data_IF_859516847755
#
_entry.id   IF_859516847755
#
_cell.length_a   1.000
_cell.length_b   1.000
_cell.length_c   1.000
_cell.angle_alpha   90.00
_cell.angle_beta   90.00
_cell.angle_gamma   90.00
#
_symmetry.space_group_name_H-M   'P 1'
#
loop_
_entity.id
_entity.type
_entity.pdbx_description
1 polymer ?
#
# COMPACT_ATOMS: atom_id res chain seq x y z
N UNK A 1 13.89 1.80 1.81
CA UNK A 1 12.11 1.61 2.60
C UNK A 1 11.43 2.63 2.99
N UNK A 2 12.09 3.73 3.48
CA UNK A 2 11.48 4.82 4.14
C UNK A 2 10.94 5.59 3.03
N UNK A 3 11.96 5.37 2.32
CA UNK A 3 11.73 6.71 0.72
C UNK A 3 11.23 5.98 -0.41
N UNK A 4 10.48 4.96 -0.13
CA UNK A 4 10.13 3.80 -1.24
C UNK A 4 8.02 4.62 -0.68
N UNK A 5 8.01 4.37 0.93
CA UNK A 5 6.91 4.47 1.34
C UNK A 5 6.36 6.07 1.95
N UNK A 6 7.52 6.82 1.17
CA UNK A 6 7.37 8.47 0.94
C UNK A 6 6.39 8.77 -0.02
N UNK A 7 6.27 7.67 -1.17
CA UNK A 7 5.57 7.53 -2.33
C UNK A 7 4.36 7.17 -1.99
N UNK A 8 3.84 6.76 -0.94
CA UNK A 8 2.35 6.66 -0.62
C UNK A 8 2.14 7.54 0.89
N UNK A 9 3.18 7.80 1.43
CA UNK A 9 3.13 8.92 2.86
C UNK A 9 3.43 9.90 2.84
N UNK A 10 2.70 10.57 3.38
CA UNK A 10 3.23 12.31 2.50
C UNK A 10 4.48 12.61 4.46
N UNK A 11 4.22 12.35 5.45
CA UNK A 11 4.92 12.37 6.49
C UNK A 11 6.00 11.29 6.65
N UNK A 12 7.12 11.64 7.00
CA UNK A 12 8.28 11.36 7.10
C UNK A 12 8.31 10.30 8.02
N UNK A 13 7.71 10.92 9.61
CA UNK A 13 7.72 10.07 10.63
C UNK A 13 6.53 8.60 10.34
N UNK A 14 5.72 8.79 10.01
CA UNK A 14 4.29 7.72 8.94
C UNK A 14 5.67 6.55 8.69
N UNK A 15 6.08 7.23 7.44
CA UNK A 15 7.04 5.74 6.80
C UNK A 15 7.69 5.18 7.49
N UNK A 16 8.38 6.19 8.40
CA UNK A 16 9.68 5.18 9.49
C UNK A 16 8.36 4.85 10.37
N UNK A 17 7.51 5.03 10.98
CA UNK A 17 6.82 4.41 11.60
C UNK A 17 6.33 2.97 10.88
N UNK A 18 5.58 3.13 9.66
CA UNK A 18 4.89 2.02 9.13
C UNK A 18 6.46 1.18 8.39
N UNK A 19 7.88 1.44 7.76
CA UNK A 19 8.65 0.68 7.87
C UNK A 19 9.13 -0.11 9.08
N UNK A 20 9.09 0.13 10.06
CA UNK A 20 9.73 -0.41 11.35
C UNK A 20 8.58 -1.30 11.52
N UNK A 21 7.39 -1.62 11.31
CA UNK A 21 6.30 -2.48 11.30
C UNK A 21 6.88 -3.56 10.83
N UNK A 22 6.99 -2.96 9.29
CA UNK A 22 7.05 -3.64 7.95
C UNK A 22 8.11 -4.84 8.42
N UNK A 23 9.44 -4.24 8.85
CA UNK A 23 10.93 -4.96 8.37
C UNK A 23 11.06 -5.59 10.18
N UNK A 24 10.31 -4.89 11.06
CA UNK A 24 10.64 -5.30 12.84
C UNK A 24 10.27 -6.36 13.11
N UNK A 25 8.70 -6.81 13.20
CA UNK A 25 7.79 -7.72 13.24
C UNK A 25 7.74 -8.59 12.34
N UNK A 26 7.34 -9.90 13.41
CA UNK A 26 7.00 -11.23 12.46
C UNK A 26 8.32 -12.04 11.94
N UNK A 27 8.16 -13.35 11.28
CA UNK A 27 8.70 -14.54 11.41
C UNK A 27 10.23 -13.59 10.21
N UNK A 28 11.49 -14.06 10.27
CA UNK A 28 12.67 -13.00 9.93
C UNK A 28 12.31 -13.31 7.94
N UNK A 29 12.11 -14.97 7.39
CA UNK A 29 11.62 -15.19 6.48
C UNK A 29 10.29 -14.20 5.69
N UNK A 30 9.38 -14.03 6.52
CA UNK A 30 8.48 -13.07 5.92
C UNK A 30 8.98 -11.39 6.06
N UNK A 31 9.62 -11.06 6.93
CA UNK A 31 9.84 -9.51 6.93
C UNK A 31 11.25 -9.49 5.86
N UNK A 32 11.49 -10.35 5.21
CA UNK A 32 12.69 -10.42 4.23
C UNK A 32 12.14 -10.39 2.54
N UNK A 33 11.18 -11.13 2.33
CA UNK A 33 10.20 -11.01 1.43
C UNK A 33 9.39 -9.87 1.36
N UNK A 34 8.65 -9.55 2.90
CA UNK A 34 7.89 -8.21 1.91
C UNK A 34 8.86 -6.84 2.27
N UNK A 35 9.84 -6.83 2.78
CA UNK A 35 11.33 -6.05 2.30
C UNK A 35 11.65 -5.91 0.85
N UNK A 36 11.68 -7.02 -0.02
CA UNK A 36 12.46 -7.48 -1.15
C UNK A 36 11.36 -6.90 -2.20
N UNK A 37 10.17 -7.41 -1.96
CA UNK A 37 8.81 -6.75 -2.57
C UNK A 37 8.81 -5.25 -2.97
N UNK A 38 8.87 -4.85 -1.52
CA UNK A 38 8.65 -3.30 -1.42
C UNK A 38 9.61 -2.25 -1.60
N UNK A 39 11.19 -2.98 -2.00
CA UNK A 39 12.29 -2.43 -2.65
C UNK A 39 11.99 -2.59 -4.07
N UNK A 40 11.68 -3.52 -4.64
CA UNK A 40 11.32 -3.78 -6.14
C UNK A 40 10.60 -3.13 -6.88
N UNK A 41 9.16 -2.67 -6.19
CA UNK A 41 8.44 -2.08 -6.11
C UNK A 41 8.54 -0.62 -6.51
N UNK A 42 9.48 -0.56 -5.08
CA UNK A 42 10.20 1.48 -5.41
C UNK A 42 10.78 1.57 -6.28
N UNK A 43 11.64 0.79 -6.50
CA UNK A 43 12.78 0.62 -8.05
C UNK A 43 11.89 0.83 -9.26
N UNK A 44 10.80 0.20 -9.24
CA UNK A 44 10.09 0.30 -10.53
C UNK A 44 9.05 2.01 -10.74
N UNK A 45 8.61 2.51 -9.65
CA UNK A 45 7.73 3.37 -9.52
C UNK A 45 9.08 4.48 -9.78
N UNK A 46 10.71 4.50 -9.40
CA UNK A 46 11.25 5.48 -9.26
C UNK A 46 11.97 5.65 -10.59
N UNK A 47 11.97 4.45 -11.22
CA UNK A 47 12.08 4.20 -12.78
C UNK A 47 10.95 5.02 -13.83
N UNK A 48 9.89 5.14 -13.06
CA UNK A 48 8.64 5.32 -13.99
C UNK A 48 8.16 7.24 -13.49
N UNK A 49 9.62 7.65 -12.40
CA UNK A 49 9.50 8.87 -12.21
C UNK A 49 8.23 9.33 -11.24
N UNK A 50 7.83 8.62 -10.96
CA UNK A 50 6.55 8.67 -9.34
C UNK A 50 7.11 9.71 -8.59
N UNK A 51 6.29 10.40 -7.98
CA UNK A 51 6.41 11.78 -7.01
C UNK A 51 5.92 11.66 -5.49
N UNK A 52 6.86 11.73 -4.57
CA UNK A 52 5.93 11.51 -3.23
C UNK A 52 4.49 11.48 -2.71
N UNK A 53 3.97 10.68 -2.51
CA UNK A 53 2.55 10.89 -2.24
C UNK A 53 1.51 12.16 -1.91
N UNK A 54 0.79 12.11 -2.52
CA UNK A 54 -0.70 13.18 -1.90
C UNK A 54 -0.51 13.61 -0.23
N UNK A 55 -0.60 14.80 0.28
CA UNK A 55 -0.97 14.92 1.42
C UNK A 55 -1.98 14.29 2.02
N UNK A 56 -3.01 14.09 1.61
CA UNK A 56 -4.35 13.69 1.54
C UNK A 56 -4.39 12.21 0.94
N UNK A 57 -4.96 11.47 1.93
CA UNK A 57 -5.13 9.66 1.57
C UNK A 57 -6.38 10.44 0.59
N UNK A 58 -6.34 9.01 -0.37
CA UNK A 58 -6.98 8.71 -1.50
C UNK A 58 -8.73 8.51 -0.58
N UNK A 59 -9.66 8.51 -1.22
CA UNK A 59 -11.21 9.12 -0.72
C UNK A 59 -11.95 7.48 -0.64
N UNK A 60 -10.85 6.70 -1.13
CA UNK A 60 -11.42 5.06 -1.63
C UNK A 60 -10.59 4.23 -1.31
N UNK A 61 -10.12 4.09 0.23
CA UNK A 61 -9.30 3.30 0.78
C UNK A 61 -9.92 2.21 1.90
N UNK A 62 -9.26 1.76 2.18
CA UNK A 62 -9.26 0.81 3.33
C UNK A 62 -8.38 0.80 4.38
N UNK A 63 -8.42 0.96 5.48
CA UNK A 63 -7.70 1.37 6.91
C UNK A 63 -6.91 -0.01 7.47
N UNK A 64 -6.08 0.05 7.49
CA UNK A 64 -5.23 -1.31 7.90
C UNK A 64 -5.43 -1.59 9.39
N UNK A 65 -6.01 -1.78 10.13
CA UNK A 65 -5.73 -2.11 11.78
C UNK A 65 -4.64 -2.26 12.27
N UNK A 66 -4.34 -1.87 13.88
CA UNK A 66 -3.29 -1.53 14.63
C UNK A 66 -4.02 -2.69 15.65
N UNK A 67 -3.24 -4.28 15.05
CA UNK A 67 -3.60 -5.20 16.14
C UNK A 67 -2.80 -4.82 17.39
N UNK A 68 -3.42 -4.30 18.63
CA UNK A 68 -3.01 -3.82 19.66
C UNK A 68 -2.71 -5.59 20.49
N UNK A 69 -1.99 -5.49 21.49
CA UNK A 69 -2.41 -6.73 22.48
C UNK A 69 -3.37 -6.02 23.40
N UNK A 70 -4.21 -7.34 24.04
CA UNK A 70 -5.23 -6.91 25.39
C UNK A 70 -4.95 -5.77 25.80
N UNK A 71 -5.33 -4.79 26.25
CA UNK A 71 -5.13 -3.23 27.24
C UNK A 71 -4.42 -3.01 26.90
N UNK A 72 -3.77 -2.77 25.61
CA UNK A 72 -2.97 -1.83 24.87
C UNK A 72 -3.98 -0.44 24.37
N UNK A 73 -4.34 0.51 25.09
CA UNK A 73 -4.91 2.06 24.95
C UNK A 73 -4.17 2.46 24.09
N UNK A 74 -4.54 2.87 22.93
CA UNK A 74 -4.42 4.35 21.88
C UNK A 74 -5.45 4.90 21.36
N UNK A 75 -5.24 6.04 20.92
CA UNK A 75 -6.40 7.07 20.46
C UNK A 75 -6.61 6.72 19.05
N UNK A 76 -5.33 6.30 18.36
CA UNK A 76 -5.29 5.45 17.01
C UNK A 76 -5.68 3.79 16.93
N UNK A 77 -6.46 3.25 16.24
CA UNK A 77 -6.85 1.68 16.08
C UNK A 77 -6.25 1.36 14.83
N UNK A 78 -5.36 1.91 13.98
CA UNK A 78 -5.37 2.23 12.38
C UNK A 78 -4.18 2.40 12.16
N UNK A 79 -3.36 1.88 10.93
CA UNK A 79 -1.31 3.05 10.93
C UNK A 79 -2.19 3.59 9.71
N UNK A 80 -1.21 4.95 9.81
CA UNK A 80 -1.11 5.65 9.07
C UNK A 80 -1.29 5.97 7.39
N UNK A 81 -0.99 4.43 7.33
CA UNK A 81 -1.08 3.90 5.61
C UNK A 81 -2.64 3.24 5.39
N UNK A 82 -3.26 3.83 4.68
CA UNK A 82 -4.25 3.27 4.10
C UNK A 82 -4.17 2.82 2.77
N UNK A 83 -4.89 1.16 2.47
CA UNK A 83 -4.90 0.51 0.87
C UNK A 83 -5.74 0.80 0.20
N UNK A 84 -5.30 1.94 -1.21
CA UNK A 84 -6.58 2.09 -1.67
C UNK A 84 -7.16 0.95 -2.77
N UNK A 85 -8.30 0.96 -2.88
CA UNK A 85 -9.12 0.26 -3.37
C UNK A 85 -9.08 0.05 -5.19
N UNK A 86 -8.50 1.11 -5.95
CA UNK A 86 -8.39 1.19 -7.61
C UNK A 86 -7.86 0.19 -7.88
N UNK A 87 -6.45 -0.62 -7.67
CA UNK A 87 -5.99 -1.61 -7.87
C UNK A 87 -6.53 -2.80 -8.26
N UNK A 88 -7.55 -2.89 -6.85
CA UNK A 88 -8.34 -4.19 -7.09
C UNK A 88 -9.42 -4.18 -7.86
N UNK A 89 -9.93 -3.32 -8.19
CA UNK A 89 -10.99 -2.81 -9.32
C UNK A 89 -10.71 -3.25 -10.29
N UNK A 90 -9.50 -2.65 -10.74
CA UNK A 90 -8.96 -3.18 -12.16
C UNK A 90 -8.62 -4.34 -12.86
N UNK A 91 -8.77 -5.45 -11.66
CA UNK A 91 -8.57 -7.21 -11.57
C UNK A 91 -9.94 -7.61 -11.62
N UNK A 92 -10.62 -7.11 -10.83
CA UNK A 92 -11.94 -8.04 -10.77
C UNK A 92 -13.40 -7.19 -10.73
N UNK A 93 -14.28 -7.98 -11.13
CA UNK A 93 -15.71 -7.37 -10.72
C UNK A 93 -16.46 -9.14 -11.09
N UNK A 94 -17.44 -8.50 -9.84
CA UNK A 94 -18.41 -7.41 -9.50
C UNK A 94 -17.74 -7.03 -7.80
N UNK A 95 -18.10 -5.91 -7.59
CA UNK A 95 -17.79 -5.09 -6.11
C UNK A 95 -17.90 -6.13 -5.28
N UNK A 96 -18.42 -7.46 -4.91
CA UNK A 96 -18.22 -7.78 -3.91
C UNK A 96 -17.05 -8.60 -3.65
N UNK A 97 -16.35 -8.80 -5.16
CA UNK A 97 -15.14 -9.56 -4.92
C UNK A 97 -13.93 -8.39 -4.50
N UNK A 98 -13.98 -7.21 -4.91
CA UNK A 98 -12.96 -6.35 -4.31
C UNK A 98 -12.75 -6.49 -3.30
N UNK A 99 -14.44 -6.34 -2.72
CA UNK A 99 -14.17 -6.18 -0.70
C UNK A 99 -13.71 -7.46 -0.39
N UNK A 100 -14.28 -8.72 -0.94
CA UNK A 100 -13.46 -10.00 -0.54
C UNK A 100 -11.84 -10.20 -0.45
N UNK A 101 -11.02 -9.91 -1.73
CA UNK A 101 -9.93 -8.98 -2.30
C UNK A 101 -9.29 -8.50 -0.80
N UNK A 102 -9.95 -7.07 -0.24
CA UNK A 102 -9.71 -6.15 0.64
C UNK A 102 -9.05 -6.69 1.90
N UNK A 103 -10.42 -7.51 2.11
CA UNK A 103 -10.23 -8.27 3.27
C UNK A 103 -9.01 -9.32 3.19
N UNK A 104 -8.84 -10.26 2.45
CA UNK A 104 -7.85 -11.33 2.43
C UNK A 104 -6.89 -10.38 2.59
N UNK A 105 -6.22 -9.32 1.72
CA UNK A 105 -5.46 -8.43 2.06
C UNK A 105 -4.74 -7.90 3.76
N UNK A 106 -5.87 -7.73 4.33
CA UNK A 106 -5.85 -6.63 5.75
C UNK A 106 -6.31 -7.96 6.54
N UNK A 107 -6.68 -9.40 6.74
CA UNK A 107 -7.21 -9.85 7.23
C UNK A 107 -5.53 -11.17 7.90
N UNK A 108 -5.03 -10.86 7.33
CA UNK A 108 -3.70 -11.42 7.80
C UNK A 108 -2.75 -10.97 9.20
N UNK A 109 -1.59 -11.58 9.93
CA UNK A 109 -0.99 -11.14 11.09
C UNK A 109 -0.45 -9.72 10.60
N UNK A 110 -0.72 -8.48 11.53
CA UNK A 110 -0.13 -7.25 11.41
C UNK A 110 0.88 -6.47 10.39
N UNK A 111 1.98 -7.44 9.96
CA UNK A 111 2.88 -7.11 9.35
C UNK A 111 2.82 -7.67 8.01
N UNK A 112 1.97 -8.65 7.60
CA UNK A 112 1.94 -8.89 6.11
C UNK A 112 0.33 -8.18 5.87
N UNK A 113 -0.76 -7.94 6.70
CA UNK A 113 -1.24 -6.93 6.13
C UNK A 113 -1.28 -5.63 5.93
N UNK A 114 0.04 -5.33 6.73
CA UNK A 114 0.42 -3.32 6.54
C UNK A 114 1.93 -3.70 5.09
N UNK A 115 2.52 -4.71 5.01
CA UNK A 115 3.20 -4.77 3.45
C UNK A 115 2.25 -5.14 2.35
N UNK A 116 1.19 -5.61 2.53
CA UNK A 116 0.16 -5.77 1.30
C UNK A 116 0.08 -4.39 1.01
N UNK A 117 -0.99 -3.70 2.05
CA UNK A 117 -1.54 -2.47 1.67
C UNK A 117 -0.52 -1.45 1.20
N UNK A 118 0.31 -2.00 1.72
CA UNK A 118 2.45 -0.65 1.19
C UNK A 118 2.41 -0.97 -0.31
N UNK A 119 2.62 -2.46 -0.69
CA UNK A 119 2.31 -2.98 -2.16
C UNK A 119 1.22 -2.57 -2.92
N UNK A 120 -0.20 -2.37 -2.54
CA UNK A 120 -1.22 -2.33 -3.28
C UNK A 120 -1.03 -0.78 -3.28
N UNK A 121 -0.49 0.31 -2.62
CA UNK A 121 -0.49 1.41 -2.84
C UNK A 121 0.60 1.59 -4.10
N UNK A 122 1.61 1.36 -3.64
CA UNK A 122 2.95 1.60 -4.37
C UNK A 122 2.30 1.34 -5.68
N UNK A 123 1.73 0.06 -6.07
CA UNK A 123 1.47 -0.25 -7.21
C UNK A 123 0.16 0.67 -8.27
N UNK A 124 -0.80 1.12 -6.82
CA UNK A 124 -1.61 2.18 -7.85
C UNK A 124 -0.52 3.34 -7.99
N UNK A 125 0.03 3.70 -7.42
CA UNK A 125 1.05 5.26 -8.46
C UNK A 125 1.94 4.25 -9.57
N UNK A 126 2.06 2.92 -9.53
CA UNK A 126 2.93 2.62 -10.87
C UNK A 126 1.84 2.52 -11.71
N UNK A 127 0.61 2.03 -11.26
CA UNK A 127 -0.27 1.99 -12.67
C UNK A 127 -0.66 3.43 -13.39
N UNK A 128 -0.98 4.17 -12.23
CA UNK A 128 -1.10 5.61 -12.67
C UNK A 128 -0.20 6.29 -13.79
N UNK A 129 0.85 6.29 -13.26
CA UNK A 129 1.84 7.00 -14.00
C UNK A 129 2.43 5.65 -15.38
N UNK A 130 2.16 4.77 -15.40
CA UNK A 130 1.69 4.32 -16.61
C UNK A 130 0.50 4.26 -17.98
N UNK A 131 -0.58 4.45 -17.31
CA UNK A 131 -1.67 5.26 -17.51
C UNK A 131 -1.30 5.99 -17.89
N UNK A 132 -1.16 7.02 -17.44
CA UNK A 132 -0.64 8.65 -17.87
C UNK A 132 0.30 8.32 -19.21
N UNK A 133 1.18 7.47 -19.76
CA UNK A 133 2.26 7.06 -20.22
C UNK A 133 1.48 6.66 -22.30
N UNK A 134 0.38 5.56 -21.47
CA UNK A 134 -0.32 4.78 -22.80
C UNK A 134 -0.94 5.71 -22.99
N UNK A 135 -0.54 6.61 -24.24
CA UNK A 135 -1.68 6.92 -25.65
C UNK A 135 -2.60 6.06 -25.32
N UNK A 136 -4.33 6.65 -24.67
CA UNK A 136 -5.69 5.85 -24.92
C UNK A 136 -5.80 5.36 -26.81
N UNK A 137 -5.56 4.09 -26.88
CA UNK A 137 -5.66 3.77 -28.21
C UNK A 137 -6.98 3.59 -28.63
N UNK A 138 -7.75 4.63 -27.97
CA UNK A 138 -9.41 3.92 -28.20
C UNK A 138 -9.99 5.76 -28.69
N UNK A 139 -9.76 5.97 -30.00
CA UNK A 139 -10.52 6.56 -30.60
C UNK A 139 -9.99 6.59 -32.29
N UNK A 140 -11.24 5.59 -33.17
CA UNK A 140 -11.02 5.38 -34.73
C UNK A 140 -11.47 6.92 -34.68
N UNK A 141 -11.58 7.15 -36.09
CA UNK A 141 -11.14 8.34 -36.97
C UNK A 141 -12.49 8.54 -37.52
#
# INVERSE_FOLDING_TARGET
MVDALLLVLADRRDAEFVARCIVGEGPAHHRAASWALLVVAAEIAERLGCKPGPKTQAPDTVSVALRLPPGAARDDDTFPLAMPLAPLRAIVEPSRHVEALADALVDGPAHHALANAALVALFARILEKLDARLPNEAEPP
#
